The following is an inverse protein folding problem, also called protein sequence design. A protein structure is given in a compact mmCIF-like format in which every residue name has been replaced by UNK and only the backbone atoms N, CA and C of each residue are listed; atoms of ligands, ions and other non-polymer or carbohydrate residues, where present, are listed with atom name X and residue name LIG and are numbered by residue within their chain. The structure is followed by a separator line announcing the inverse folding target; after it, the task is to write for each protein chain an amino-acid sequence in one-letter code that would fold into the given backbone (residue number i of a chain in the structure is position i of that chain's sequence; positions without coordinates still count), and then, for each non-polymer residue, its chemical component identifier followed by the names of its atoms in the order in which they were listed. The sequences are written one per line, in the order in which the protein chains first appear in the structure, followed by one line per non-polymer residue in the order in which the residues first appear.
data_IF_836082887353
#
_entry.id   IF_836082887353
#
_cell.length_a   1.000
_cell.length_b   1.000
_cell.length_c   1.000
_cell.angle_alpha   90.00
_cell.angle_beta   90.00
_cell.angle_gamma   90.00
#
_symmetry.space_group_name_H-M   'P 1'
#
loop_
_entity.id
_entity.type
_entity.pdbx_description
1 polymer ?
#
# COMPACT_ATOMS: atom_id res chain seq x y z
N UNK A 1 7.96 -4.35 17.67
CA UNK A 1 8.83 -4.85 16.68
C UNK A 1 7.85 -6.35 16.24
N UNK A 2 7.62 -6.51 16.97
CA UNK A 2 7.28 -8.40 16.29
C UNK A 2 5.69 -7.77 15.76
N UNK A 3 4.57 -6.97 16.19
CA UNK A 3 3.68 -7.25 15.88
C UNK A 3 3.69 -5.80 14.13
N UNK A 4 4.74 -4.86 14.56
CA UNK A 4 5.10 -4.14 12.85
C UNK A 4 5.60 -5.25 12.44
N UNK A 5 5.86 -6.02 12.58
CA UNK A 5 6.68 -7.29 11.35
C UNK A 5 5.31 -8.10 10.62
N UNK A 6 4.66 -8.81 11.76
CA UNK A 6 3.18 -9.20 10.99
C UNK A 6 2.10 -8.45 10.95
N UNK A 7 2.01 -7.59 11.09
CA UNK A 7 0.88 -6.47 10.51
C UNK A 7 1.47 -6.25 9.37
N UNK A 8 2.75 -5.88 8.93
CA UNK A 8 3.25 -5.74 7.39
C UNK A 8 3.28 -6.62 6.50
N UNK A 9 3.90 -7.75 6.99
CA UNK A 9 3.36 -8.78 5.87
C UNK A 9 1.72 -9.24 5.89
N UNK A 10 1.19 -9.32 6.73
CA UNK A 10 -0.35 -9.62 6.14
C UNK A 10 -0.80 -8.54 5.43
N UNK A 11 -0.30 -7.34 5.86
CA UNK A 11 -0.64 -6.19 4.66
C UNK A 11 -0.18 -6.34 3.35
N UNK A 12 1.14 -6.51 3.05
CA UNK A 12 1.46 -6.73 1.73
C UNK A 12 0.96 -8.02 1.12
N UNK A 13 1.04 -9.28 1.76
CA UNK A 13 0.28 -10.67 1.12
C UNK A 13 -1.18 -9.96 0.75
N UNK A 14 -1.83 -9.29 1.86
CA UNK A 14 -3.56 -8.79 1.34
C UNK A 14 -3.29 -7.85 0.33
N UNK A 15 -2.44 -7.13 -0.15
CA UNK A 15 -2.56 -6.21 -1.09
C UNK A 15 -1.94 -6.69 -2.49
N UNK A 16 -0.74 -7.32 -2.39
CA UNK A 16 -0.49 -8.19 -3.35
C UNK A 16 -1.70 -9.01 -4.02
N UNK A 17 -2.64 -9.92 -3.19
CA UNK A 17 -3.38 -10.81 -3.67
C UNK A 17 -5.01 -9.82 -4.06
N UNK A 18 -5.16 -8.35 -3.32
CA UNK A 18 -5.83 -7.62 -4.29
C UNK A 18 -5.79 -6.83 -5.36
N UNK A 19 -4.00 -6.64 -5.73
CA UNK A 19 -3.81 -6.37 -6.90
C UNK A 19 -3.99 -7.29 -7.79
N UNK A 20 -3.72 -8.73 -7.32
CA UNK A 20 -3.60 -9.25 -8.74
C UNK A 20 -5.40 -9.83 -8.78
N UNK A 21 -6.24 -9.44 -7.84
CA UNK A 21 -7.81 -9.23 -8.26
C UNK A 21 -8.36 -8.42 -9.51
N UNK A 22 -7.81 -7.15 -8.79
CA UNK A 22 -7.80 -5.93 -9.26
C UNK A 22 -7.40 -5.99 -10.71
N UNK A 23 -6.04 -6.27 -11.24
CA UNK A 23 -5.62 -6.72 -12.48
C UNK A 23 -6.93 -7.83 -13.37
N UNK A 24 -6.93 -9.35 -12.40
CA UNK A 24 -7.84 -9.88 -13.07
C UNK A 24 -9.14 -9.43 -13.33
N UNK A 25 -10.01 -9.14 -13.07
CA UNK A 25 -10.97 -7.81 -13.42
C UNK A 25 -11.30 -6.58 -13.72
N UNK A 26 -9.82 -6.51 -14.31
CA UNK A 26 -9.85 -5.65 -15.29
C UNK A 26 -9.93 -4.01 -14.23
N UNK A 27 -9.88 -3.97 -13.13
CA UNK A 27 -10.33 -2.69 -12.39
C UNK A 27 -8.86 -1.86 -12.74
N UNK A 28 -8.09 -2.39 -12.47
CA UNK A 28 -6.89 -1.33 -13.21
C UNK A 28 -6.51 -1.64 -14.10
N UNK A 29 -5.87 -0.23 -14.98
CA UNK A 29 -5.59 -0.72 -16.30
C UNK A 29 -3.71 -0.84 -16.58
N UNK A 30 -2.84 -0.76 -15.54
CA UNK A 30 -2.12 -1.26 -15.42
C UNK A 30 -1.36 -2.80 -14.70
N UNK A 31 0.08 -3.37 -15.41
CA UNK A 31 0.13 -4.66 -14.35
C UNK A 31 0.93 -4.40 -13.30
N UNK A 32 0.39 -4.96 -12.09
CA UNK A 32 1.58 -4.49 -10.99
C UNK A 32 2.70 -5.35 -10.95
N UNK A 33 2.93 -6.45 -11.66
CA UNK A 33 4.27 -6.68 -12.27
C UNK A 33 4.77 -6.00 -13.86
N UNK A 34 3.83 -5.36 -14.02
CA UNK A 34 4.75 -4.93 -15.74
C UNK A 34 5.99 -4.39 -15.09
N UNK A 35 6.36 -2.97 -13.89
CA UNK A 35 7.14 -2.28 -13.97
C UNK A 35 8.97 -3.42 -14.58
N UNK A 36 8.94 -4.76 -14.65
CA UNK A 36 10.00 -5.55 -14.07
C UNK A 36 10.85 -5.30 -15.76
N UNK A 37 9.44 -5.31 -16.72
CA UNK A 37 9.81 -4.94 -18.10
C UNK A 37 10.05 -3.63 -18.50
N UNK A 38 9.77 -2.35 -17.65
CA UNK A 38 9.64 -0.86 -17.71
C UNK A 38 11.73 -0.70 -17.28
N UNK A 39 12.01 -1.66 -16.43
CA UNK A 39 13.54 -1.45 -15.90
C UNK A 39 14.54 -2.32 -16.03
N UNK A 40 14.18 -3.52 -17.09
CA UNK A 40 15.32 -4.33 -17.49
C UNK A 40 15.26 -4.99 -16.45
N UNK A 41 15.13 -5.35 -15.56
CA UNK A 41 14.87 -6.30 -14.09
C UNK A 41 14.61 -7.27 -14.26
N UNK A 42 15.03 -8.54 -14.09
CA UNK A 42 14.69 -10.04 -13.86
C UNK A 42 13.81 -10.20 -14.70
N UNK A 43 14.49 -10.30 -16.22
CA UNK A 43 13.75 -9.98 -17.58
C UNK A 43 13.83 -11.58 -18.23
N UNK A 44 14.41 -12.62 -17.44
CA UNK A 44 13.66 -13.71 -17.57
C UNK A 44 14.06 -14.84 -16.79
N UNK A 45 12.85 -14.11 -15.17
CA UNK A 45 12.80 -14.76 -13.97
C UNK A 45 11.27 -15.06 -14.45
N UNK A 46 10.94 -16.40 -13.68
CA UNK A 46 9.50 -16.70 -13.63
C UNK A 46 8.62 -15.55 -12.95
N UNK A 47 6.92 -15.37 -13.87
CA UNK A 47 5.86 -14.60 -13.24
C UNK A 47 6.10 -14.91 -11.54
N UNK A 48 5.50 -15.94 -11.06
CA UNK A 48 5.89 -16.42 -9.78
C UNK A 48 6.71 -15.60 -8.81
N UNK A 49 8.05 -15.67 -9.21
CA UNK A 49 9.21 -14.90 -8.48
C UNK A 49 8.90 -13.08 -8.42
N UNK A 50 8.24 -12.50 -10.16
CA UNK A 50 8.16 -11.53 -10.06
C UNK A 50 6.64 -10.81 -9.05
N UNK A 51 5.81 -11.67 -8.83
CA UNK A 51 4.85 -11.56 -7.61
C UNK A 51 5.32 -12.05 -6.02
N UNK A 52 6.22 -12.32 -6.21
CA UNK A 52 6.92 -13.18 -4.70
C UNK A 52 7.86 -11.62 -4.19
N UNK A 53 8.57 -11.15 -5.08
CA UNK A 53 9.57 -10.18 -5.23
C UNK A 53 8.46 -8.41 -4.92
N UNK A 54 7.26 -8.67 -6.00
CA UNK A 54 6.44 -7.66 -5.64
C UNK A 54 5.85 -7.30 -3.88
N UNK A 55 5.43 -8.72 -3.61
CA UNK A 55 4.94 -9.02 -2.50
C UNK A 55 6.42 -8.17 -1.37
N UNK A 56 7.22 -9.05 -1.42
CA UNK A 56 8.38 -8.42 -0.50
C UNK A 56 8.65 -7.15 -0.67
N UNK A 57 8.63 -6.12 -1.42
CA UNK A 57 8.86 -4.69 -1.49
C UNK A 57 7.66 -4.06 -1.23
N UNK A 58 6.23 -4.45 -1.41
CA UNK A 58 5.17 -3.86 -0.42
C UNK A 58 5.21 -4.60 1.12
N UNK A 59 5.54 -5.50 1.65
CA UNK A 59 6.51 -5.56 2.82
C UNK A 59 6.95 -4.54 3.39
N UNK A 60 8.29 -4.47 3.05
CA UNK A 60 9.28 -3.05 3.24
C UNK A 60 8.93 -1.82 3.46
N UNK A 61 7.88 -1.53 2.49
CA UNK A 61 7.16 -0.10 2.53
C UNK A 61 5.99 0.01 3.50
N UNK A 62 5.28 -1.37 3.72
CA UNK A 62 4.20 -1.31 4.48
C UNK A 62 4.79 -1.28 6.10
N UNK A 63 6.18 -1.86 6.17
CA UNK A 63 6.74 -1.80 7.57
C UNK A 63 7.51 -0.46 7.65
N UNK A 64 8.11 -0.39 6.87
CA UNK A 64 8.37 1.20 6.83
C UNK A 64 6.79 2.41 7.41
N UNK A 65 6.14 2.12 6.89
CA UNK A 65 4.71 3.05 7.09
C UNK A 65 4.04 2.92 8.60
N UNK A 66 4.08 1.73 9.58
CA UNK A 66 3.91 1.05 10.10
C UNK A 66 4.75 1.86 11.39
N UNK A 67 6.33 1.74 10.89
CA UNK A 67 7.21 2.46 12.09
C UNK A 67 6.82 3.97 12.12
N UNK A 68 6.70 4.73 10.91
CA UNK A 68 6.34 6.01 11.06
C UNK A 68 4.83 6.68 11.38
N UNK A 69 3.82 5.45 11.60
CA UNK A 69 2.66 5.74 11.72
C UNK A 69 2.59 6.37 13.14
N UNK A 70 3.33 5.27 13.74
CA UNK A 70 3.26 5.15 15.18
C UNK A 70 4.13 6.65 15.98
N UNK A 71 4.04 7.77 14.58
CA UNK A 71 4.19 8.83 15.38
C UNK A 71 3.30 9.61 15.09
N UNK A 72 1.97 9.62 14.09
CA UNK A 72 0.89 10.21 14.22
C UNK A 72 -0.58 10.14 14.62
N UNK A 73 -0.12 9.58 15.78
CA UNK A 73 -1.18 9.34 16.98
C UNK A 73 -2.42 10.79 17.26
N UNK A 74 -1.87 11.90 16.80
CA UNK A 74 -2.95 13.62 16.74
C UNK A 74 -3.91 13.09 16.02
N UNK A 75 -3.91 12.85 15.01
CA UNK A 75 -4.69 12.52 13.92
C UNK A 75 -5.41 11.63 13.66
N UNK A 76 -7.14 12.10 13.73
CA UNK A 76 -7.65 10.59 13.52
C UNK A 76 -7.92 9.48 12.48
N UNK A 77 -7.44 8.21 13.06
CA UNK A 77 -7.07 7.69 12.14
C UNK A 77 -7.85 7.45 10.59
N UNK A 78 -9.07 7.78 10.41
CA UNK A 78 -9.88 7.87 9.63
C UNK A 78 -9.50 8.95 8.25
N UNK A 79 -9.11 10.05 9.04
CA UNK A 79 -8.79 11.47 8.50
C UNK A 79 -6.87 10.91 7.23
N UNK A 80 -6.01 10.46 8.31
CA UNK A 80 -5.02 10.11 7.90
C UNK A 80 -5.03 9.09 6.75
N UNK A 81 -5.74 7.99 7.10
CA UNK A 81 -5.52 6.81 6.13
C UNK A 81 -6.32 7.22 4.85
N UNK A 82 -7.33 8.44 4.94
CA UNK A 82 -7.72 8.49 3.85
C UNK A 82 -7.28 9.73 2.84
N UNK A 83 -6.57 10.46 3.51
CA UNK A 83 -5.68 11.54 2.72
C UNK A 83 -4.73 10.86 2.19
N UNK A 84 -3.76 10.40 2.98
CA UNK A 84 -2.33 9.67 2.71
C UNK A 84 -2.75 8.71 1.46
N UNK A 85 -3.63 7.87 1.46
CA UNK A 85 -4.00 6.61 0.93
C UNK A 85 -4.44 7.15 -0.80
N UNK A 86 -5.24 8.26 -0.81
CA UNK A 86 -5.44 9.09 -1.95
C UNK A 86 -4.30 9.71 -2.43
N UNK A 87 -3.55 10.06 -1.65
CA UNK A 87 -2.08 10.86 -2.17
C UNK A 87 -1.00 9.68 -3.15
N UNK A 88 -1.15 8.48 -2.39
CA UNK A 88 -0.19 7.58 -2.53
C UNK A 88 -0.84 6.82 -3.74
N UNK A 89 -2.18 6.86 -4.01
CA UNK A 89 -2.69 5.70 -4.97
C UNK A 89 -2.91 6.81 -6.40
N UNK A 90 -3.25 8.04 -6.12
CA UNK A 90 -2.93 8.99 -7.10
C UNK A 90 -1.55 9.47 -7.85
N UNK A 91 -0.59 9.83 -6.99
CA UNK A 91 0.61 9.74 -7.24
C UNK A 91 1.08 8.57 -8.33
N UNK A 92 1.08 7.09 -7.57
CA UNK A 92 1.54 6.23 -8.15
C UNK A 92 0.82 5.59 -9.59
N UNK A 93 -0.30 6.22 -9.64
CA UNK A 93 -1.17 5.73 -11.04
C UNK A 93 -0.63 6.53 -11.69
N UNK A 94 -0.53 7.93 -11.42
CA UNK A 94 0.36 9.30 -12.50
C UNK A 94 1.46 8.71 -12.39
N UNK A 95 2.17 7.91 -11.79
CA UNK A 95 3.88 7.79 -12.30
C UNK A 95 4.06 6.18 -13.41
N UNK A 96 2.64 5.58 -12.78
CA UNK A 96 2.74 4.08 -13.61
C UNK A 96 1.80 4.29 -15.04
N UNK A 97 0.92 4.88 -15.50
CA UNK A 97 0.17 5.14 -16.59
C UNK A 97 0.94 6.61 -17.51
N UNK A 98 2.05 6.70 -16.92
CA UNK A 98 2.66 8.47 -17.49
C UNK A 98 1.70 9.20 -17.86
N UNK A 99 0.91 9.75 -16.52
CA UNK A 99 -0.32 10.39 -17.07
C UNK A 99 0.28 12.33 -17.52
N UNK A 100 -0.32 12.96 -18.39
CA UNK A 100 -0.36 13.72 -18.40
C UNK A 100 -0.75 14.61 -17.73
N UNK A 101 -0.79 16.00 -17.31
CA UNK A 101 -1.58 17.36 -16.49
C UNK A 101 -2.88 17.55 -17.17
N UNK A 102 -3.62 16.78 -17.47
CA UNK A 102 -4.86 17.11 -17.99
C UNK A 102 -6.34 16.83 -17.01
N UNK A 103 -7.25 17.18 -16.55
CA UNK A 103 -8.52 17.12 -16.29
C UNK A 103 -8.89 15.89 -16.38
N UNK A 104 -8.63 15.61 -18.27
CA UNK A 104 -9.27 13.83 -18.60
C UNK A 104 -8.35 13.00 -17.47
N UNK A 105 -7.16 13.21 -17.86
CA UNK A 105 -6.00 12.05 -16.88
C UNK A 105 -6.36 11.42 -15.46
N UNK A 106 -7.55 12.32 -14.72
CA UNK A 106 -8.06 12.09 -13.15
C UNK A 106 -8.96 10.83 -14.06
N UNK A 107 -9.90 10.50 -14.96
CA UNK A 107 -10.96 9.90 -15.15
C UNK A 107 -10.36 8.42 -15.51
N UNK A 108 -8.96 8.00 -15.58
CA UNK A 108 -8.01 6.94 -16.22
C UNK A 108 -7.34 6.31 -14.61
N UNK A 109 -7.80 6.91 -13.18
CA UNK A 109 -6.97 6.48 -12.19
C UNK A 109 -8.37 5.61 -11.85
N UNK A 110 -8.41 4.57 -10.76
CA UNK A 110 -8.61 3.40 -10.62
C UNK A 110 -9.21 3.19 -9.22
N UNK A 111 -10.85 4.23 -8.77
CA UNK A 111 -11.35 3.64 -7.92
C UNK A 111 -11.18 2.83 -6.75
N UNK A 112 -11.77 1.86 -7.44
CA UNK A 112 -10.89 0.21 -6.93
C UNK A 112 -9.87 -0.22 -6.02
N UNK A 113 -8.75 0.44 -6.68
CA UNK A 113 -7.11 0.85 -6.44
C UNK A 113 -7.29 1.42 -5.60
N UNK A 114 -7.80 2.68 -4.94
CA UNK A 114 -7.62 3.46 -4.03
C UNK A 114 -8.32 3.28 -2.62
N UNK A 115 -9.59 2.64 -3.09
CA UNK A 115 -10.10 1.83 -1.88
C UNK A 115 -9.75 0.84 -1.18
N UNK A 116 -8.82 -0.16 -2.03
CA UNK A 116 -8.28 -1.18 -1.07
C UNK A 116 -6.63 -0.74 -0.33
N UNK A 117 -6.38 0.51 -1.00
CA UNK A 117 -5.28 1.02 -0.50
C UNK A 117 -5.57 2.01 1.04
N UNK A 118 -6.34 2.40 0.90
CA UNK A 118 -6.94 3.36 1.85
C UNK A 118 -7.53 2.47 3.31
N UNK A 119 -8.10 1.51 2.88
CA UNK A 119 -8.72 -0.17 3.48
C UNK A 119 -7.33 -0.03 4.42
N UNK A 120 -6.38 -0.54 3.86
CA UNK A 120 -5.28 -1.30 4.52
C UNK A 120 -4.07 -0.30 5.04
N UNK A 121 -4.24 0.55 4.92
CA UNK A 121 -3.16 1.98 5.19
C UNK A 121 -4.01 2.09 6.41
N UNK A 122 -5.60 2.25 6.55
CA UNK A 122 -5.73 2.08 7.87
C UNK A 122 -6.13 1.20 8.63
N UNK A 123 -5.84 -0.38 8.09
CA UNK A 123 -5.83 -1.42 9.33
C UNK A 123 -4.21 -1.15 9.47
N UNK A 124 -2.83 -1.06 8.62
CA UNK A 124 -1.81 -0.46 9.32
C UNK A 124 -1.79 0.34 10.27
N UNK A 125 -2.67 1.66 10.36
CA UNK A 125 -2.48 2.65 11.18
C UNK A 125 -3.40 2.45 12.67
N UNK A 126 -4.89 1.69 12.44
CA UNK A 126 -5.72 1.24 13.66
C UNK A 126 -4.66 0.65 14.37
N UNK A 127 -3.79 -0.55 13.94
CA UNK A 127 -3.10 -1.53 14.29
C UNK A 127 -1.91 -0.47 15.31
N UNK A 128 -1.09 0.14 14.52
CA UNK A 128 -0.25 1.00 15.16
C UNK A 128 -0.80 2.00 16.60
N UNK A 129 -1.75 2.60 16.07
CA UNK A 129 -2.03 3.19 17.43
C UNK A 129 -2.69 2.74 18.84
N UNK A 130 -3.31 1.25 18.34
CA UNK A 130 -3.68 0.29 19.65
C UNK A 130 -2.87 0.18 20.67
N UNK A 131 -1.42 -0.50 19.77
CA UNK A 131 -0.89 -1.19 20.37
C UNK A 131 0.31 -0.05 21.11
N UNK A 132 0.02 1.52 20.60
CA UNK A 132 0.61 2.38 20.86
C UNK A 132 0.28 2.98 22.68
N UNK A 133 -1.05 3.04 22.47
CA UNK A 133 -1.97 3.31 23.69
C UNK A 133 -1.45 1.92 24.39
N UNK A 134 -2.29 0.97 24.61
CA UNK A 134 -1.97 -0.05 25.11
C UNK A 134 -0.20 0.29 25.71
N UNK A 135 1.08 -0.03 25.05
CA UNK A 135 2.00 0.40 26.13
C UNK A 135 2.18 1.60 26.81
N UNK A 136 1.74 2.60 26.78
CA UNK A 136 1.62 3.58 27.57
C UNK A 136 0.96 3.78 28.52
N UNK A 137 -0.43 3.05 28.57
CA UNK A 137 -1.22 2.70 29.50
C UNK A 137 -0.59 1.84 30.58
N UNK A 138 0.27 0.42 29.90
CA UNK A 138 1.23 0.29 30.96
C UNK A 138 2.25 0.69 31.43
N UNK A 139 2.51 2.02 30.97
CA UNK A 139 3.87 2.49 31.67
C UNK A 139 3.20 3.48 32.91
N UNK A 140 1.93 3.79 32.78
CA UNK A 140 1.67 5.04 33.59
C UNK A 140 0.74 3.92 34.82
N UNK A 141 0.92 3.00 35.18
CA UNK A 141 0.54 1.79 36.31
C UNK A 141 2.27 1.44 36.86
#
# INVERSE_FOLDING_TARGET
MKVGLITSAVNAIVLALCLKGLHFFHFIRWNPIGFYKKWELFEESSKLFHWSFLTLALFLVGFFLYMTLRYAHIIPAILTSFLLGLLVTITLEWFVLDLPLQSSSFKKLSIPFMVVVICLLRFLLETANFHYKEHTAQKGN
#
